data_IF_647845267450
#
_entry.id   IF_647845267450
#
_cell.length_a   1.000
_cell.length_b   1.000
_cell.length_c   1.000
_cell.angle_alpha   90.00
_cell.angle_beta   90.00
_cell.angle_gamma   90.00
#
_symmetry.space_group_name_H-M   'P 1'
#
loop_
_entity.id
_entity.type
_entity.pdbx_description
1 polymer ?
#
# COMPACT_ATOMS: atom_id res chain seq x y z
N UNK A 1 -21.86 -24.00 -1.91
CA UNK A 1 -21.31 -23.88 -0.66
C UNK A 1 -22.56 -23.42 0.65
N UNK A 2 -23.45 -22.47 -0.59
CA UNK A 2 -24.45 -21.95 0.46
C UNK A 2 -24.88 -23.10 1.71
N UNK A 3 -25.81 -24.45 0.81
CA UNK A 3 -25.89 -25.71 2.02
C UNK A 3 -24.87 -25.44 3.47
N UNK A 4 -23.91 -25.59 2.53
CA UNK A 4 -22.88 -26.27 4.03
C UNK A 4 -23.10 -25.38 4.89
N UNK A 5 -23.02 -23.95 4.36
CA UNK A 5 -22.96 -22.22 5.32
C UNK A 5 -24.42 -22.32 5.99
N UNK A 6 -25.15 -22.72 5.71
CA UNK A 6 -26.70 -22.65 6.71
C UNK A 6 -27.15 -23.84 7.05
N UNK A 7 -25.97 -24.86 6.95
CA UNK A 7 -25.83 -26.38 8.28
C UNK A 7 -25.80 -25.93 9.06
N UNK A 8 -24.27 -26.00 9.07
CA UNK A 8 -23.03 -25.45 9.63
C UNK A 8 -23.49 -24.35 11.02
N UNK A 9 -23.94 -23.50 10.34
CA UNK A 9 -24.51 -21.95 11.34
C UNK A 9 -25.78 -22.85 12.29
N UNK A 10 -26.47 -23.33 11.46
CA UNK A 10 -27.62 -23.71 12.24
C UNK A 10 -27.42 -24.74 13.26
N UNK A 11 -26.50 -26.12 12.91
CA UNK A 11 -26.91 -27.32 13.32
C UNK A 11 -25.62 -27.73 14.22
N UNK A 12 -24.03 -26.95 13.84
CA UNK A 12 -22.59 -27.27 14.48
C UNK A 12 -22.93 -26.32 15.42
N UNK A 13 -22.90 -24.80 14.80
CA UNK A 13 -22.53 -23.69 15.69
C UNK A 13 -22.92 -23.66 16.94
N UNK A 14 -24.47 -23.42 16.66
CA UNK A 14 -25.59 -23.26 17.75
C UNK A 14 -25.46 -21.49 18.16
N UNK A 15 -24.50 -20.80 17.55
CA UNK A 15 -24.03 -19.57 18.24
C UNK A 15 -24.29 -19.00 19.01
N UNK A 16 -25.58 -18.56 19.32
CA UNK A 16 -26.89 -18.13 20.02
C UNK A 16 -26.89 -19.10 21.66
N UNK A 17 -27.04 -20.37 21.51
CA UNK A 17 -26.52 -20.51 22.89
C UNK A 17 -24.95 -20.58 23.36
N UNK A 18 -24.30 -20.36 22.73
CA UNK A 18 -22.65 -20.25 23.16
C UNK A 18 -22.03 -18.94 23.14
N UNK A 19 -23.12 -17.83 22.63
CA UNK A 19 -22.80 -16.27 22.56
C UNK A 19 -21.53 -16.18 21.94
N UNK A 20 -21.46 -16.84 20.36
CA UNK A 20 -20.70 -17.12 19.71
C UNK A 20 -21.24 -16.23 18.15
N UNK A 21 -20.20 -15.63 17.52
CA UNK A 21 -20.63 -14.82 16.32
C UNK A 21 -19.79 -15.48 15.39
N UNK A 22 -20.67 -15.74 13.77
CA UNK A 22 -20.35 -15.92 12.59
C UNK A 22 -19.20 -15.24 11.72
N UNK A 23 -18.31 -15.77 11.62
CA UNK A 23 -16.98 -14.93 10.43
C UNK A 23 -16.99 -15.86 9.14
N UNK A 24 -17.47 -15.31 7.97
CA UNK A 24 -16.97 -16.48 6.51
C UNK A 24 -15.87 -15.00 5.79
N UNK A 25 -15.39 -15.78 5.06
CA UNK A 25 -14.81 -15.07 4.08
C UNK A 25 -15.59 -14.96 2.93
N UNK A 26 -15.87 -13.52 2.57
CA UNK A 26 -17.37 -13.29 1.86
C UNK A 26 -17.55 -14.15 0.73
N UNK A 27 -16.59 -14.99 -0.12
CA UNK A 27 -17.02 -16.00 -0.98
C UNK A 27 -17.97 -17.39 -0.34
N UNK A 28 -18.08 -17.14 0.85
CA UNK A 28 -18.84 -17.96 1.73
C UNK A 28 -20.25 -17.58 1.52
N UNK A 29 -20.59 -16.21 1.67
CA UNK A 29 -21.80 -15.63 1.96
C UNK A 29 -22.36 -14.89 1.05
N UNK A 30 -21.62 -14.95 -0.66
CA UNK A 30 -22.25 -14.62 -1.73
C UNK A 30 -22.48 -15.54 -2.75
N UNK A 31 -23.86 -15.35 -3.23
CA UNK A 31 -24.45 -16.22 -4.30
C UNK A 31 -24.28 -16.33 -6.11
N UNK A 32 -25.15 -16.37 -6.43
CA UNK A 32 -25.35 -16.08 -8.30
C UNK A 32 -25.06 -15.19 -8.18
N UNK A 33 -24.21 -14.50 -9.10
CA UNK A 33 -23.94 -13.33 -9.45
C UNK A 33 -23.21 -12.15 -8.14
N UNK A 34 -22.22 -12.53 -7.32
CA UNK A 34 -21.88 -12.38 -6.55
C UNK A 34 -23.08 -11.33 -4.89
N UNK A 35 -24.57 -11.96 -5.59
CA UNK A 35 -25.49 -11.58 -4.92
C UNK A 35 -25.67 -12.26 -3.03
N UNK A 36 -25.37 -11.35 -1.77
CA UNK A 36 -24.80 -12.12 -0.46
C UNK A 36 -26.48 -12.65 -0.24
N UNK A 37 -26.30 -13.89 0.06
CA UNK A 37 -27.44 -14.94 0.97
C UNK A 37 -28.28 -14.16 1.77
N UNK A 38 -29.69 -14.11 1.58
CA UNK A 38 -30.41 -14.35 3.24
C UNK A 38 -29.82 -13.92 4.36
N UNK A 39 -29.20 -13.16 4.79
CA UNK A 39 -28.37 -13.27 6.59
C UNK A 39 -30.00 -13.96 7.51
N UNK A 40 -31.35 -14.06 7.16
CA UNK A 40 -31.79 -15.07 7.94
C UNK A 40 -31.90 -16.19 7.67
N UNK A 41 -31.12 -16.87 6.75
CA UNK A 41 -31.21 -17.99 6.27
C UNK A 41 -29.53 -18.77 6.43
N UNK A 42 -28.99 -17.99 7.25
CA UNK A 42 -27.68 -18.32 7.77
C UNK A 42 -27.77 -18.19 9.40
N UNK A 43 -28.15 -17.16 10.07
CA UNK A 43 -28.52 -16.82 11.47
C UNK A 43 -28.99 -15.70 11.56
N UNK A 44 -30.10 -15.18 12.62
CA UNK A 44 -30.66 -14.31 13.31
C UNK A 44 -29.88 -13.34 13.47
N UNK A 45 -28.78 -13.73 14.37
CA UNK A 45 -27.38 -12.88 14.71
C UNK A 45 -27.01 -12.13 13.85
N UNK A 46 -25.71 -11.48 14.04
CA UNK A 46 -24.71 -10.36 13.46
C UNK A 46 -23.80 -11.71 12.93
N UNK A 47 -23.67 -11.94 11.18
CA UNK A 47 -22.74 -12.71 10.58
C UNK A 47 -21.53 -11.45 10.14
N UNK A 48 -20.50 -11.48 10.49
CA UNK A 48 -19.55 -11.22 9.95
C UNK A 48 -18.74 -12.07 8.18
N UNK A 49 -18.88 -10.73 7.96
CA UNK A 49 -18.25 -11.48 6.04
C UNK A 49 -16.56 -10.37 6.25
N UNK A 50 -15.54 -11.16 5.51
CA UNK A 50 -14.13 -10.96 5.61
C UNK A 50 -14.17 -10.19 3.95
N UNK A 51 -14.60 -9.20 3.82
CA UNK A 51 -14.23 -8.77 2.52
C UNK A 51 -12.98 -8.54 1.92
N UNK A 52 -12.68 -9.19 0.74
CA UNK A 52 -10.95 -9.26 0.13
C UNK A 52 -10.93 -9.52 -0.91
N UNK A 53 -12.14 -9.61 -1.87
CA UNK A 53 -11.62 -9.54 -3.48
C UNK A 53 -11.67 -8.05 -3.81
N UNK A 54 -10.99 -7.49 -4.24
CA UNK A 54 -10.96 -6.00 -4.83
C UNK A 54 -10.01 -5.84 -6.05
N UNK A 55 -9.92 -6.85 -6.96
CA UNK A 55 -8.92 -6.66 -8.21
C UNK A 55 -9.71 -6.02 -9.26
N UNK A 56 -9.40 -4.54 -9.33
CA UNK A 56 -10.09 -3.67 -9.21
C UNK A 56 -10.68 -4.04 -11.08
N UNK A 57 -10.26 -4.87 -11.89
CA UNK A 57 -10.97 -4.66 -13.46
C UNK A 57 -11.72 -5.77 -13.57
N UNK A 58 -11.63 -6.53 -12.26
CA UNK A 58 -12.54 -7.99 -11.82
C UNK A 58 -13.90 -7.64 -11.70
N UNK A 59 -14.28 -6.24 -11.60
CA UNK A 59 -15.71 -6.04 -11.20
C UNK A 59 -16.42 -6.32 -10.01
N UNK A 60 -15.56 -6.76 -8.86
CA UNK A 60 -15.67 -7.35 -7.92
C UNK A 60 -15.90 -6.19 -6.25
N UNK A 61 -15.40 -5.30 -6.85
CA UNK A 61 -14.91 -4.04 -5.91
C UNK A 61 -15.94 -3.70 -5.07
N UNK A 62 -17.06 -3.78 -5.74
CA UNK A 62 -18.19 -3.34 -4.55
C UNK A 62 -19.21 -4.84 -3.49
N UNK A 63 -18.20 -5.94 -3.52
CA UNK A 63 -18.99 -6.74 -2.52
C UNK A 63 -18.89 -6.53 -1.09
N UNK A 64 -17.75 -5.79 -0.76
CA UNK A 64 -17.99 -5.04 0.65
C UNK A 64 -19.28 -3.99 0.86
N UNK A 65 -19.62 -3.42 0.10
CA UNK A 65 -20.56 -2.21 0.33
C UNK A 65 -22.31 -3.27 0.03
N UNK A 66 -22.08 -4.08 -0.93
CA UNK A 66 -23.08 -4.88 -0.87
C UNK A 66 -23.67 -5.86 0.58
N UNK A 67 -22.59 -6.28 0.95
CA UNK A 67 -22.54 -7.21 1.94
C UNK A 67 -23.22 -6.36 3.24
N UNK A 68 -22.95 -5.10 3.28
CA UNK A 68 -22.82 -4.04 4.46
C UNK A 68 -24.45 -3.69 4.20
N UNK A 69 -24.53 -3.56 2.92
CA UNK A 69 -26.08 -2.79 2.87
C UNK A 69 -27.30 -4.15 2.66
N UNK A 70 -26.65 -5.36 2.52
CA UNK A 70 -27.70 -6.98 3.15
C UNK A 70 -27.59 -7.37 4.84
N UNK A 71 -27.05 -6.51 5.41
CA UNK A 71 -26.79 -6.58 6.48
C UNK A 71 -26.17 -7.05 7.13
N UNK A 72 -24.76 -7.52 6.90
CA UNK A 72 -23.21 -8.14 7.86
C UNK A 72 -22.77 -7.13 7.57
N UNK A 73 -22.50 -7.79 8.90
CA UNK A 73 -21.53 -6.93 9.77
C UNK A 73 -19.45 -7.29 8.52
N UNK A 74 -19.14 -6.04 8.07
CA UNK A 74 -17.90 -6.24 7.24
C UNK A 74 -16.77 -5.63 7.90
N UNK A 75 -16.05 -6.64 7.72
CA UNK A 75 -14.20 -6.30 7.97
C UNK A 75 -13.25 -6.34 6.81
N UNK A 76 -13.27 -4.67 6.57
CA UNK A 76 -12.31 -4.53 5.03
C UNK A 76 -11.09 -5.62 5.31
N UNK A 77 -10.95 -6.45 4.13
CA UNK A 77 -9.54 -7.31 4.03
C UNK A 77 -9.01 -7.26 2.46
N UNK A 78 -9.44 -5.88 1.73
CA UNK A 78 -8.80 -5.91 0.44
C UNK A 78 -7.73 -6.21 0.04
N UNK A 79 -7.54 -7.56 -0.71
CA UNK A 79 -6.16 -8.01 -0.77
C UNK A 79 -5.59 -6.95 -2.12
N UNK A 80 -5.59 -6.12 -2.49
CA UNK A 80 -4.93 -5.05 -3.23
C UNK A 80 -4.28 -4.20 -2.20
N UNK A 81 -4.65 -4.04 -1.09
CA UNK A 81 -4.12 -3.38 0.17
C UNK A 81 -3.88 -4.20 1.23
N UNK A 82 -4.46 -4.75 1.54
CA UNK A 82 -3.98 -5.01 2.92
C UNK A 82 -3.86 -6.88 2.97
N UNK A 83 -2.77 -7.42 1.81
CA UNK A 83 -2.50 -9.13 2.35
C UNK A 83 -1.25 -8.53 2.22
N UNK A 84 -0.44 -9.08 3.05
CA UNK A 84 0.82 -9.23 3.64
C UNK A 84 1.69 -10.15 2.98
N UNK A 85 1.23 -10.85 2.57
CA UNK A 85 1.58 -12.17 1.98
C UNK A 85 2.04 -11.68 0.29
N UNK A 86 2.08 -10.18 -0.42
CA UNK A 86 2.19 -9.69 -1.35
C UNK A 86 3.46 -9.00 -1.25
N UNK A 87 3.97 -8.78 -2.28
CA UNK A 87 5.87 -8.44 -2.17
C UNK A 87 5.48 -6.91 -1.67
N UNK A 88 6.33 -6.33 -1.22
CA UNK A 88 6.67 -4.84 -0.69
C UNK A 88 7.23 -4.14 -1.89
N UNK A 89 7.54 -4.79 -3.06
CA UNK A 89 8.01 -3.99 -4.22
C UNK A 89 7.88 -4.72 -5.51
N UNK A 90 7.96 -4.63 -6.45
CA UNK A 90 7.91 -4.91 -7.71
C UNK A 90 9.19 -5.54 -8.35
N UNK A 91 9.84 -6.20 -7.31
CA UNK A 91 11.06 -6.61 -7.78
C UNK A 91 11.22 -8.43 -7.85
N UNK A 92 11.81 -9.16 -8.68
CA UNK A 92 11.67 -10.41 -8.60
C UNK A 92 12.40 -11.14 -7.45
N UNK A 93 13.15 -10.32 -6.79
CA UNK A 93 13.83 -11.15 -5.64
C UNK A 93 12.76 -10.70 -4.43
N UNK A 94 11.78 -9.62 -4.41
CA UNK A 94 11.15 -9.77 -3.40
C UNK A 94 10.60 -11.08 -3.22
N UNK A 95 9.97 -11.54 -1.81
CA UNK A 95 9.29 -12.92 -1.15
C UNK A 95 7.57 -12.09 -1.66
N UNK A 96 6.36 -13.10 -1.76
CA UNK A 96 5.72 -13.01 -2.29
C UNK A 96 4.55 -13.59 -3.54
N UNK A 97 3.53 -14.12 -3.24
CA UNK A 97 2.77 -14.22 -4.12
C UNK A 97 2.12 -12.88 -4.54
N UNK A 98 1.83 -12.46 -5.82
CA UNK A 98 1.19 -11.38 -6.79
C UNK A 98 0.13 -11.69 -7.08
N UNK A 99 -0.92 -12.65 -7.00
CA UNK A 99 -2.34 -12.57 -7.62
C UNK A 99 -3.44 -11.25 -7.43
N UNK A 100 -3.06 -10.68 -6.64
CA UNK A 100 -4.06 -9.39 -6.09
C UNK A 100 -3.28 -8.52 -7.05
N UNK A 101 -2.19 -7.97 -6.03
CA UNK A 101 -1.56 -7.10 -6.82
C UNK A 101 -0.09 -7.03 -6.65
N UNK A 102 0.72 -6.07 -7.32
CA UNK A 102 2.10 -6.42 -7.69
C UNK A 102 3.21 -5.99 -6.61
N UNK A 103 2.62 -5.67 -5.80
CA UNK A 103 2.90 -5.37 -4.51
C UNK A 103 2.49 -4.18 -3.48
N UNK A 104 2.56 -4.43 -2.61
CA UNK A 104 1.67 -3.69 -1.05
C UNK A 104 2.98 -3.31 -0.26
N UNK A 105 3.37 -2.08 -0.51
CA UNK A 105 4.84 -1.52 0.83
C UNK A 105 3.52 -0.82 1.76
N UNK A 106 4.41 -0.17 2.47
CA UNK A 106 4.31 0.63 3.32
C UNK A 106 3.32 1.88 3.79
N UNK A 107 3.66 2.45 2.33
CA UNK A 107 2.63 3.52 1.62
C UNK A 107 1.39 3.23 1.02
N UNK A 108 1.76 2.27 0.38
CA UNK A 108 0.17 1.57 -0.30
C UNK A 108 -1.00 1.18 0.72
N UNK A 109 0.04 0.52 2.16
CA UNK A 109 -0.92 0.12 3.19
C UNK A 109 -1.98 1.72 3.82
N UNK A 110 -0.56 2.57 4.06
CA UNK A 110 -0.93 3.60 4.86
C UNK A 110 -1.86 5.01 4.30
N UNK A 111 -1.80 4.28 2.48
CA UNK A 111 -2.79 5.16 1.94
C UNK A 111 -4.23 4.76 1.42
N UNK A 112 -4.61 3.48 2.24
CA UNK A 112 -5.70 3.25 2.34
C UNK A 112 -6.62 4.07 3.40
N UNK A 113 -8.28 3.95 2.22
CA UNK A 113 -8.76 4.84 3.03
C UNK A 113 -10.11 4.10 2.93
N UNK A 114 -10.18 3.28 4.12
CA UNK A 114 -11.43 2.50 4.61
C UNK A 114 -13.06 2.77 4.54
N UNK A 115 -12.99 4.48 4.85
CA UNK A 115 -14.47 4.68 4.68
C UNK A 115 -15.13 5.53 2.82
N UNK A 116 -14.07 4.37 2.05
CA UNK A 116 -14.17 5.15 1.05
C UNK A 116 -13.26 4.05 0.03
N UNK A 117 -14.03 2.39 -0.04
CA UNK A 117 -13.53 1.55 -0.99
C UNK A 117 -12.80 1.95 -2.12
N UNK A 118 -13.79 2.63 -3.14
CA UNK A 118 -13.85 2.71 -4.55
C UNK A 118 -12.11 4.19 -4.86
N UNK A 119 -12.52 4.84 -3.95
CA UNK A 119 -11.28 5.81 -4.07
C UNK A 119 -9.42 5.18 -4.02
N UNK A 120 -9.80 4.14 -4.10
CA UNK A 120 -8.38 3.47 -3.78
C UNK A 120 -7.68 2.80 -4.41
N UNK A 121 -8.60 2.94 -5.56
CA UNK A 121 -8.14 2.43 -7.13
C UNK A 121 -6.97 2.80 -7.46
N UNK A 122 -6.32 2.93 -7.90
CA UNK A 122 -4.28 2.88 -8.61
C UNK A 122 -4.17 2.21 -10.02
N UNK A 123 -4.20 1.16 -9.89
CA UNK A 123 -3.39 0.13 -10.65
C UNK A 123 -4.32 -0.69 -11.02
N UNK A 124 -4.36 -1.64 -12.25
CA UNK A 124 -4.85 -3.28 -12.81
C UNK A 124 -3.52 -3.55 -11.74
N UNK A 125 -3.94 -5.13 -11.30
CA UNK A 125 -2.93 -6.38 -11.16
C UNK A 125 -1.82 -6.46 -12.42
N UNK A 126 -1.81 -5.71 -13.59
CA UNK A 126 -0.82 -5.77 -14.41
C UNK A 126 0.20 -4.48 -14.13
N UNK A 127 -0.31 -3.65 -13.42
CA UNK A 127 0.52 -2.11 -13.04
C UNK A 127 -0.06 -1.18 -14.17
N UNK A 128 -0.70 -1.50 -14.98
CA UNK A 128 -1.58 -0.15 -16.15
C UNK A 128 -2.36 0.32 -14.90
N UNK A 129 -1.87 1.81 -15.09
CA UNK A 129 -3.12 2.91 -14.21
C UNK A 129 -4.76 2.65 -14.54
N UNK A 130 -5.37 2.75 -13.40
CA UNK A 130 -6.75 2.75 -13.30
C UNK A 130 -7.50 3.30 -12.85
N UNK A 131 -8.48 4.28 -13.12
CA UNK A 131 -9.09 4.89 -12.35
C UNK A 131 -10.77 4.94 -11.56
N UNK A 132 -11.49 5.04 -10.65
CA UNK A 132 -12.30 5.27 -10.56
C UNK A 132 -13.77 5.81 -11.24
N UNK A 133 -13.28 6.82 -12.36
CA UNK A 133 -14.16 6.47 -13.27
C UNK A 133 -14.43 5.63 -14.43
N UNK A 134 -13.52 4.36 -14.45
CA UNK A 134 -13.33 3.29 -15.28
C UNK A 134 -13.55 2.37 -14.76
N UNK A 135 -13.37 1.98 -12.94
CA UNK A 135 -13.96 1.15 -12.33
C UNK A 135 -15.51 1.28 -12.51
N UNK A 136 -16.44 2.48 -12.40
CA UNK A 136 -17.72 2.86 -12.12
C UNK A 136 -18.38 2.66 -13.21
N UNK A 137 -17.70 2.15 -14.66
CA UNK A 137 -18.61 2.95 -16.21
C UNK A 137 -19.76 1.86 -15.83
N UNK A 138 -19.53 0.78 -15.60
CA UNK A 138 -20.50 0.01 -15.84
C UNK A 138 -21.69 0.10 -14.67
N UNK A 139 -22.97 -0.35 -14.91
CA UNK A 139 -24.38 -0.14 -13.43
C UNK A 139 -24.22 -1.32 -12.69
N UNK A 140 -23.81 -0.85 -11.44
CA UNK A 140 -23.74 -1.62 -10.36
C UNK A 140 -22.47 -1.94 -9.48
N UNK A 141 -21.42 -1.32 -10.96
CA UNK A 141 -19.63 -2.05 -10.49
C UNK A 141 -18.85 -0.91 -8.99
N UNK A 142 -20.23 0.04 -8.98
CA UNK A 142 -19.63 1.29 -7.87
C UNK A 142 -20.87 1.25 -6.91
N UNK A 143 -21.77 0.00 -6.29
CA UNK A 143 -22.97 0.55 -5.51
C UNK A 143 -22.62 1.27 -4.50
N UNK A 144 -23.79 2.13 -4.12
CA UNK A 144 -23.53 3.16 -2.99
C UNK A 144 -23.35 2.12 -1.52
N UNK A 145 -22.86 2.78 -0.75
CA UNK A 145 -22.68 2.08 0.79
C UNK A 145 -24.26 2.89 1.76
N UNK A 146 -24.98 2.32 1.59
CA UNK A 146 -26.45 2.64 2.70
C UNK A 146 -26.32 2.39 3.74
N UNK A 147 -25.35 1.34 4.15
CA UNK A 147 -25.33 1.13 5.77
C UNK A 147 -24.08 0.99 6.14
N UNK A 148 -23.01 2.18 6.61
CA UNK A 148 -22.03 1.87 6.98
C UNK A 148 -21.53 1.77 7.93
N UNK A 149 -22.86 1.92 9.33
CA UNK A 149 -22.65 1.30 10.81
C UNK A 149 -22.54 -0.20 10.50
N UNK A 150 -22.57 -1.02 9.74
CA UNK A 150 -21.92 -2.38 8.87
C UNK A 150 -20.80 -2.82 9.01
N UNK A 151 -20.09 -1.68 8.46
CA UNK A 151 -18.32 -1.70 8.12
C UNK A 151 -17.66 -1.54 9.47
N UNK A 152 -17.13 -2.88 10.44
CA UNK A 152 -16.42 -3.00 11.37
C UNK A 152 -15.45 -2.25 11.65
N UNK A 153 -14.61 -2.33 10.62
CA UNK A 153 -13.02 -1.79 10.42
C UNK A 153 -12.63 -2.75 9.36
N UNK A 154 -10.83 -2.66 9.66
CA UNK A 154 -10.35 -3.39 8.30
C UNK A 154 -9.00 -4.25 9.18
N UNK A 155 -8.62 -5.43 8.44
CA UNK A 155 -7.91 -6.26 8.88
C UNK A 155 -7.16 -6.61 7.82
N UNK A 156 -5.18 -6.91 8.13
CA UNK A 156 -4.29 -7.05 7.08
C UNK A 156 -4.41 -8.26 7.28
N UNK A 157 -3.75 -9.30 6.55
CA UNK A 157 -3.52 -11.13 6.29
C UNK A 157 -2.61 -11.07 6.09
N UNK A 158 -1.83 -12.14 6.24
CA UNK A 158 -0.65 -13.03 6.38
C UNK A 158 -1.11 -14.50 6.00
N UNK A 159 -0.94 -14.79 4.75
CA UNK A 159 -1.02 -15.76 4.25
C UNK A 159 0.64 -16.48 3.97
N UNK A 160 0.78 -17.99 4.50
CA UNK A 160 1.83 -18.73 4.64
C UNK A 160 2.63 -19.58 3.50
N UNK A 161 1.85 -19.27 2.47
CA UNK A 161 2.79 -20.56 1.12
C UNK A 161 4.24 -20.45 1.51
N UNK A 162 4.48 -18.99 1.27
CA UNK A 162 5.72 -19.18 0.87
C UNK A 162 6.33 -18.28 2.13
N UNK A 163 5.97 -18.46 3.42
CA UNK A 163 6.67 -17.92 4.57
C UNK A 163 6.90 -19.43 5.86
N UNK A 164 7.99 -19.45 6.04
CA UNK A 164 8.95 -20.64 6.45
C UNK A 164 9.13 -20.60 7.63
N UNK A 165 9.59 -19.30 7.90
CA UNK A 165 10.34 -19.25 9.18
C UNK A 165 9.84 -18.39 10.03
N UNK A 166 10.16 -17.92 11.12
CA UNK A 166 9.93 -16.69 12.06
C UNK A 166 10.01 -15.42 10.89
N UNK A 167 11.36 -15.66 10.57
CA UNK A 167 12.12 -14.43 9.85
C UNK A 167 11.27 -14.09 8.43
N UNK A 168 10.62 -15.27 8.03
CA UNK A 168 9.99 -14.62 6.69
C UNK A 168 8.63 -13.46 7.24
N UNK A 169 8.20 -14.08 7.86
CA UNK A 169 6.96 -13.90 8.54
C UNK A 169 7.24 -12.08 9.30
N UNK A 170 8.31 -11.55 10.05
CA UNK A 170 8.60 -10.69 10.51
C UNK A 170 8.81 -10.01 9.23
N UNK A 171 9.57 -10.17 7.76
CA UNK A 171 9.93 -9.47 6.87
C UNK A 171 8.89 -9.22 6.56
N UNK A 172 7.87 -10.01 5.95
CA UNK A 172 6.62 -9.71 5.41
C UNK A 172 5.53 -9.22 6.26
N UNK A 173 5.58 -9.06 7.42
CA UNK A 173 4.79 -7.85 8.34
C UNK A 173 5.16 -6.81 8.74
N UNK A 174 6.60 -6.68 9.12
CA UNK A 174 7.32 -5.11 9.26
C UNK A 174 7.73 -4.54 8.50
N UNK A 175 8.05 -3.02 8.27
CA UNK A 175 6.82 -1.96 9.19
C UNK A 175 5.09 -1.63 8.52
N UNK A 176 5.16 -2.44 7.43
CA UNK A 176 4.08 -2.01 6.76
C UNK A 176 2.74 -2.28 7.70
N UNK A 177 2.35 -3.01 9.12
CA UNK A 177 1.55 -3.51 9.85
C UNK A 177 1.54 -2.51 10.84
N UNK A 178 2.48 -1.40 11.30
CA UNK A 178 2.78 -0.32 11.43
C UNK A 178 1.27 0.61 11.08
N UNK A 179 1.32 0.83 9.77
CA UNK A 179 0.88 1.52 8.21
C UNK A 179 -0.62 1.05 8.55
N UNK A 180 -0.70 -0.23 9.01
CA UNK A 180 -1.97 -0.68 9.00
C UNK A 180 -2.34 -0.50 10.30
N UNK A 181 -2.19 -0.57 11.53
CA UNK A 181 -2.60 -0.14 12.46
C UNK A 181 -2.61 1.25 13.10
N UNK A 182 -2.00 2.48 11.98
CA UNK A 182 -2.30 3.55 12.09
C UNK A 182 -3.38 4.15 11.40
N UNK A 183 -4.01 3.39 10.06
CA UNK A 183 -5.54 3.79 9.26
C UNK A 183 -6.46 2.96 9.93
N UNK A 184 -5.81 1.80 10.80
CA UNK A 184 -7.19 1.20 11.79
C UNK A 184 -7.89 2.23 12.87
N UNK A 185 -6.59 2.92 13.47
CA UNK A 185 -7.20 3.58 14.35
C UNK A 185 -7.61 5.31 14.14
N UNK A 186 -6.59 5.51 13.31
CA UNK A 186 -6.60 6.90 12.95
C UNK A 186 -7.60 7.01 11.52
N UNK A 187 -8.23 8.43 10.83
CA UNK A 187 -8.83 8.77 10.10
C UNK A 187 -8.06 10.03 9.88
N UNK A 188 -7.04 9.97 8.70
CA UNK A 188 -6.12 11.01 8.16
C UNK A 188 -6.98 12.02 7.56
N UNK A 189 -7.27 13.46 7.23
CA UNK A 189 -7.23 14.51 6.94
C UNK A 189 -7.58 14.42 5.46
N UNK A 190 -6.86 13.79 4.44
CA UNK A 190 -6.54 13.38 3.22
C UNK A 190 -7.97 12.23 2.60
N UNK A 191 -7.79 11.26 3.75
CA UNK A 191 -9.38 10.65 3.00
C UNK A 191 -10.47 10.83 2.63
N UNK A 192 -10.91 10.23 1.32
CA UNK A 192 -11.99 10.39 0.72
C UNK A 192 -12.85 10.20 1.80
N UNK A 193 -14.13 11.17 1.76
CA UNK A 193 -15.71 11.11 2.35
C UNK A 193 -16.42 10.81 1.36
N UNK A 194 -17.59 9.86 1.51
CA UNK A 194 -18.60 9.76 0.43
C UNK A 194 -18.62 11.12 -0.34
N UNK A 195 -18.46 11.09 -1.64
CA UNK A 195 -18.84 12.14 -2.38
C UNK A 195 -17.80 12.80 -3.08
N UNK A 196 -16.46 12.94 -2.31
CA UNK A 196 -15.65 13.50 -2.81
C UNK A 196 -13.99 12.49 -2.68
N UNK A 197 -13.09 13.09 -3.20
CA UNK A 197 -12.10 12.06 -3.63
C UNK A 197 -11.23 11.98 -2.89
N UNK A 198 -9.94 11.64 -1.83
CA UNK A 198 -9.14 11.77 -1.14
C UNK A 198 -8.05 12.87 -1.63
N UNK A 199 -7.44 13.87 -0.59
CA UNK A 199 -6.72 14.88 -1.20
C UNK A 199 -4.97 13.90 -0.87
N UNK A 200 -4.49 14.00 -2.47
CA UNK A 200 -3.26 13.48 -2.43
C UNK A 200 -1.99 14.11 -1.82
N UNK A 201 -1.79 15.84 -2.04
CA UNK A 201 -0.73 16.10 -1.49
C UNK A 201 -0.82 16.39 0.14
N UNK A 202 -2.36 16.23 0.53
CA UNK A 202 -2.19 16.20 2.62
C UNK A 202 -1.94 14.58 2.61
N UNK A 203 -2.41 13.65 1.54
CA UNK A 203 -1.58 12.24 2.09
C UNK A 203 -0.22 11.71 2.06
N UNK A 204 0.46 12.39 1.29
CA UNK A 204 2.29 12.67 0.99
C UNK A 204 2.71 13.23 1.91
N UNK A 205 1.96 14.19 2.62
CA UNK A 205 2.70 15.41 3.27
C UNK A 205 2.42 14.12 4.77
N UNK A 206 0.96 13.41 5.24
CA UNK A 206 1.05 12.57 6.28
C UNK A 206 1.94 11.82 6.07
N UNK A 207 1.86 10.92 5.22
CA UNK A 207 2.93 10.05 4.72
C UNK A 207 4.48 10.56 5.45
N UNK A 208 5.10 11.19 4.80
CA UNK A 208 6.44 12.00 5.50
C UNK A 208 6.32 11.98 6.73
N UNK A 209 5.57 12.65 7.29
CA UNK A 209 5.58 12.70 8.99
C UNK A 209 5.53 11.14 9.75
N UNK A 210 4.97 10.26 8.99
CA UNK A 210 4.59 8.88 9.58
C UNK A 210 6.03 8.30 9.23
N UNK A 211 6.54 8.23 8.12
CA UNK A 211 7.60 7.70 7.77
C UNK A 211 8.68 8.11 8.17
N UNK A 212 9.11 9.17 8.58
CA UNK A 212 9.77 9.63 9.28
C UNK A 212 10.01 9.41 11.04
N UNK A 213 8.49 9.12 11.65
CA UNK A 213 8.01 8.65 13.12
C UNK A 213 9.11 6.91 13.12
N UNK A 214 7.92 6.43 11.55
CA UNK A 214 8.37 4.80 11.40
C UNK A 214 10.23 4.52 11.45
N UNK A 215 10.82 5.63 10.67
CA UNK A 215 12.30 5.65 10.40
C UNK A 215 12.92 5.64 11.68
N UNK A 216 12.93 7.23 12.23
CA UNK A 216 13.66 7.67 13.40
C UNK A 216 13.56 6.81 14.81
N UNK A 217 12.26 5.71 15.21
CA UNK A 217 11.91 5.88 16.20
C UNK A 217 11.11 4.44 16.41
N UNK A 218 10.20 4.21 15.68
CA UNK A 218 9.44 2.22 15.66
C UNK A 218 10.44 1.89 14.95
N UNK A 219 11.32 1.69 14.03
CA UNK A 219 12.46 0.71 13.61
C UNK A 219 13.46 0.75 14.60
N UNK A 220 13.73 1.49 15.57
CA UNK A 220 15.01 1.50 16.76
C UNK A 220 13.90 0.36 17.52
N UNK A 221 12.39 0.87 18.14
CA UNK A 221 12.38 -0.03 19.05
C UNK A 221 11.83 -1.77 18.31
N UNK A 222 11.75 -2.21 17.21
CA UNK A 222 11.55 -2.99 16.40
C UNK A 222 13.26 -3.71 16.84
N UNK A 223 14.13 -2.68 16.41
CA UNK A 223 15.41 -3.49 16.58
C UNK A 223 15.89 -4.29 18.41
N UNK A 224 15.77 -3.14 19.03
CA UNK A 224 15.40 -3.64 20.71
C UNK A 224 14.77 -4.82 21.08
N UNK A 225 13.85 -5.14 20.50
CA UNK A 225 12.66 -6.13 20.64
C UNK A 225 12.99 -7.66 19.62
N UNK A 226 14.48 -7.65 19.14
CA UNK A 226 14.88 -8.73 18.06
C UNK A 226 13.87 -9.34 16.47
N UNK A 227 13.18 -8.13 16.53
CA UNK A 227 12.30 -7.98 15.11
C UNK A 227 13.14 -7.89 13.89
N UNK A 228 12.86 -8.77 12.98
CA UNK A 228 14.12 -8.87 12.11
C UNK A 228 12.82 -8.55 10.47
N UNK A 229 12.59 -7.35 10.43
CA UNK A 229 11.70 -6.84 9.80
C UNK A 229 12.61 -6.61 8.84
N UNK A 230 11.68 -5.72 7.45
CA UNK A 230 12.27 -5.18 6.10
C UNK A 230 13.05 -4.45 6.20
N UNK A 231 14.06 -4.03 5.67
CA UNK A 231 14.53 -2.62 5.42
C UNK A 231 14.89 -2.87 4.01
N UNK A 232 14.30 -1.48 3.66
CA UNK A 232 14.03 -1.31 2.03
C UNK A 232 15.43 -0.81 1.21
N UNK A 233 15.59 -1.04 -0.04
CA UNK A 233 16.61 -0.39 -0.57
C UNK A 233 16.09 0.87 -0.87
N UNK A 234 17.35 1.97 -0.52
CA UNK A 234 17.41 3.26 -1.06
C UNK A 234 16.81 3.50 -2.54
N UNK A 235 16.17 4.47 -2.88
CA UNK A 235 15.38 5.29 -4.22
C UNK A 235 17.03 5.97 -4.56
N UNK A 236 16.92 6.41 -6.06
CA UNK A 236 17.90 6.88 -6.72
C UNK A 236 17.38 7.63 -8.03
N UNK A 237 17.11 9.05 -7.62
CA UNK A 237 16.68 10.05 -8.63
C UNK A 237 17.61 10.30 -9.23
N UNK A 238 17.79 9.93 -10.66
CA UNK A 238 18.80 10.27 -11.72
C UNK A 238 18.90 11.47 -12.14
N UNK A 239 20.25 12.01 -12.84
CA UNK A 239 20.15 13.46 -12.86
C UNK A 239 19.17 14.07 -14.57
N UNK A 240 18.53 15.29 -13.98
CA UNK A 240 17.96 15.57 -15.54
C UNK A 240 18.20 16.87 -16.01
N UNK A 241 19.74 17.19 -15.44
CA UNK A 241 20.01 18.36 -15.74
C UNK A 241 21.62 18.18 -15.49
N UNK A 242 22.26 18.76 -16.39
CA UNK A 242 23.77 19.29 -16.75
C UNK A 242 24.04 20.09 -15.43
N UNK A 243 23.79 21.04 -14.13
CA UNK A 243 23.38 21.68 -13.65
C UNK A 243 23.08 21.04 -11.97
N UNK A 244 22.77 20.01 -12.13
CA UNK A 244 22.62 18.72 -10.79
C UNK A 244 24.33 18.20 -10.49
N UNK A 245 24.92 18.43 -9.45
CA UNK A 245 25.87 18.13 -8.92
C UNK A 245 25.85 16.42 -8.28
N UNK A 246 24.86 15.64 -8.82
CA UNK A 246 24.67 14.51 -8.96
C UNK A 246 23.60 13.86 -8.74
N UNK A 247 23.55 12.52 -8.77
CA UNK A 247 22.03 12.06 -8.26
C UNK A 247 21.36 12.16 -6.81
N UNK A 248 20.12 12.23 -6.73
CA UNK A 248 19.61 12.61 -5.49
C UNK A 248 19.05 11.10 -4.87
N UNK A 249 19.56 10.61 -3.31
CA UNK A 249 19.00 9.44 -2.94
C UNK A 249 17.71 9.70 -1.84
N UNK A 250 16.97 8.72 -2.39
CA UNK A 250 15.62 8.16 -1.95
C UNK A 250 15.17 7.18 -0.54
N UNK A 251 14.56 7.16 0.36
CA UNK A 251 14.44 6.09 1.26
C UNK A 251 12.92 6.26 0.95
N UNK A 252 12.06 4.72 1.83
CA UNK A 252 11.12 4.56 2.35
C UNK A 252 11.10 5.08 3.75
N UNK A 253 11.77 5.08 4.47
CA UNK A 253 11.75 5.56 5.89
C UNK A 253 13.06 6.44 6.33
N UNK A 254 13.05 8.19 6.33
CA UNK A 254 14.26 8.78 6.73
C UNK A 254 14.73 8.24 7.66
N UNK A 255 15.34 8.58 8.17
CA UNK A 255 16.52 8.17 9.84
C UNK A 255 17.10 6.94 9.53
N UNK A 256 16.91 6.25 8.52
CA UNK A 256 18.24 4.99 8.11
C UNK A 256 19.35 5.54 7.28
N UNK A 257 20.24 4.78 7.48
CA UNK A 257 22.30 5.49 6.63
C UNK A 257 21.78 4.78 5.55
N UNK A 258 22.29 5.27 4.47
CA UNK A 258 22.22 4.40 2.99
C UNK A 258 23.95 4.18 3.23
N UNK A 259 24.31 3.06 2.60
CA UNK A 259 25.80 3.30 2.32
C UNK A 259 25.81 2.70 0.72
N UNK A 260 27.03 3.23 -0.08
CA UNK A 260 27.47 3.14 -1.67
C UNK A 260 28.79 3.01 -1.50
N UNK A 261 28.85 2.56 -2.81
CA UNK A 261 30.23 2.34 -3.50
C UNK A 261 30.07 2.29 -4.79
N UNK A 262 31.66 2.52 -5.58
CA UNK A 262 31.39 2.15 -6.90
C UNK A 262 32.14 0.64 -6.85
N UNK A 263 30.95 0.35 -7.93
CA UNK A 263 31.36 -1.50 -8.11
C UNK A 263 32.99 -1.56 -8.35
N UNK A 264 33.19 -2.83 -7.45
CA UNK A 264 34.79 -3.10 -7.05
C UNK A 264 35.47 -2.12 -6.32
N UNK A 265 34.90 -1.54 -5.64
CA UNK A 265 35.46 -0.84 -4.46
C UNK A 265 35.63 -1.36 -3.24
N UNK A 266 36.84 -1.10 -2.49
CA UNK A 266 37.07 -2.22 -1.06
C UNK A 266 35.73 -1.54 -0.70
N UNK A 267 36.06 -0.02 -0.33
CA UNK A 267 35.25 0.33 1.07
C UNK A 267 33.93 1.04 0.69
N UNK A 268 32.90 0.92 1.91
CA UNK A 268 31.67 1.94 1.60
C UNK A 268 32.04 3.32 2.18
N UNK A 269 31.36 3.81 1.48
CA UNK A 269 31.04 5.33 2.34
C UNK A 269 29.61 5.44 2.25
N UNK A 270 29.32 6.25 3.60
CA UNK A 270 27.94 6.22 4.54
C UNK A 270 26.94 7.76 3.30
N UNK A 271 25.95 7.60 3.79
CA UNK A 271 25.05 8.69 3.32
C UNK A 271 24.14 8.96 4.22
N UNK A 272 22.71 9.79 4.17
CA UNK A 272 21.23 9.82 4.76
C UNK A 272 20.32 10.28 3.41
N UNK A 273 19.26 9.76 3.46
CA UNK A 273 18.23 10.04 2.68
C UNK A 273 17.91 11.30 1.98
N UNK A 274 17.70 11.94 0.75
CA UNK A 274 17.75 12.87 0.28
C UNK A 274 19.28 14.03 -0.03
N UNK A 275 19.85 13.17 0.35
CA UNK A 275 21.31 13.60 0.09
C UNK A 275 21.27 13.59 -1.36
N UNK A 276 22.23 14.44 -2.12
CA UNK A 276 22.82 14.81 -3.48
C UNK A 276 24.03 14.24 -3.23
N UNK A 277 24.34 13.34 -4.10
CA UNK A 277 25.94 11.94 -4.01
C UNK A 277 26.51 12.53 -5.37
N UNK A 278 27.66 13.11 -4.82
CA UNK A 278 28.57 13.33 -6.06
C UNK A 278 29.34 12.27 -6.94
N UNK A 279 28.64 11.85 -7.68
CA UNK A 279 29.22 10.14 -8.09
C UNK A 279 28.82 10.57 -9.28
N UNK A 280 29.81 9.96 -10.14
CA UNK A 280 30.35 10.03 -11.83
C UNK A 280 29.23 9.28 -12.30
N UNK A 281 28.94 10.14 -13.50
CA UNK A 281 27.98 9.72 -14.50
C UNK A 281 28.69 8.64 -15.48
N UNK A 282 27.78 7.29 -15.86
CA UNK A 282 28.09 6.50 -16.74
C UNK A 282 28.94 5.43 -15.81
N UNK A 283 28.79 5.38 -14.65
CA UNK A 283 29.68 4.57 -13.42
C UNK A 283 28.82 3.38 -12.80
N UNK A 284 28.90 2.28 -12.36
CA UNK A 284 27.71 1.75 -11.68
C UNK A 284 28.44 1.30 -10.01
N UNK A 285 27.30 1.30 -9.47
CA UNK A 285 27.17 2.09 -8.02
C UNK A 285 26.81 0.84 -7.20
N UNK A 286 26.95 0.32 -6.09
CA UNK A 286 26.21 -0.82 -5.16
C UNK A 286 25.10 0.43 -3.68
N UNK A 287 24.23 0.02 -3.54
CA UNK A 287 23.82 0.69 -2.96
C UNK A 287 22.79 -0.56 -1.54
N UNK A 288 22.99 -0.08 -0.37
CA UNK A 288 21.74 -0.36 0.28
C UNK A 288 21.66 -0.01 1.32
N UNK A 289 20.77 -0.13 2.12
CA UNK A 289 20.17 0.69 3.37
C UNK A 289 20.86 -0.18 4.93
N UNK A 290 21.23 0.42 5.96
CA UNK A 290 21.52 -0.34 6.90
C UNK A 290 20.84 1.04 8.35
N UNK A 291 20.11 -0.42 8.97
CA UNK A 291 19.34 -0.20 9.60
C UNK A 291 19.94 -0.77 11.26
N UNK A 292 20.56 0.14 12.05
CA UNK A 292 21.23 -1.03 13.64
C UNK A 292 21.91 -1.97 13.02
N UNK A 293 23.24 -2.12 12.44
CA UNK A 293 23.90 -2.69 11.79
C UNK A 293 23.03 -4.48 11.21
N UNK A 294 22.09 -3.90 11.20
CA UNK A 294 21.47 -4.84 9.74
C UNK A 294 21.57 -4.17 8.45
N UNK A 295 21.37 -5.18 7.31
CA UNK A 295 21.33 -4.59 5.84
C UNK A 295 20.18 -4.72 5.21
N UNK A 296 19.78 -4.08 4.19
CA UNK A 296 19.01 -4.35 3.10
C UNK A 296 19.91 -5.54 1.91
N UNK A 297 19.00 -6.02 1.09
CA UNK A 297 19.90 -6.51 0.07
C UNK A 297 20.75 -5.72 -0.42
N UNK A 298 21.83 -5.95 -1.49
CA UNK A 298 22.56 -4.81 -2.37
C UNK A 298 21.75 -4.70 -3.68
N UNK A 299 21.81 -3.34 -4.12
CA UNK A 299 21.11 -3.06 -5.44
C UNK A 299 22.53 -2.60 -6.21
N UNK A 300 22.43 -2.75 -7.57
CA UNK A 300 23.36 -2.34 -8.48
C UNK A 300 22.49 -1.22 -9.48
N UNK A 301 23.03 0.01 -9.49
CA UNK A 301 22.59 0.97 -10.38
C UNK A 301 23.97 2.22 -11.37
N UNK A 302 23.47 2.01 -12.20
CA UNK A 302 24.55 3.02 -12.96
C UNK A 302 23.83 4.15 -13.01
N UNK A 303 24.44 5.05 -12.70
CA UNK A 303 24.36 6.84 -12.80
C UNK A 303 24.31 7.25 -13.95
N UNK A 304 23.40 7.97 -14.69
CA UNK A 304 23.02 8.44 -15.59
C UNK A 304 22.67 10.12 -15.86
N UNK A 305 23.25 10.09 -16.62
CA UNK A 305 21.67 11.76 -17.18
C UNK A 305 20.92 11.49 -17.83
N UNK A 306 19.82 11.80 -17.50
CA UNK A 306 18.47 11.25 -18.19
C UNK A 306 18.46 12.83 -18.58
N UNK A 307 17.35 12.56 -20.09
CA UNK A 307 16.61 13.65 -20.72
C UNK A 307 15.39 13.82 -20.07
N UNK A 308 14.95 14.85 -19.47
CA UNK A 308 13.61 15.85 -18.78
C UNK A 308 12.91 14.62 -19.76
N UNK A 309 11.62 14.16 -19.45
CA UNK A 309 10.35 13.27 -20.21
C UNK A 309 10.21 14.70 -21.34
N UNK A 310 9.72 14.80 -22.57
CA UNK A 310 9.31 15.65 -22.95
C UNK A 310 7.86 16.09 -22.60
N UNK A 311 7.26 17.22 -22.25
CA UNK A 311 6.21 17.39 -21.49
C UNK A 311 5.33 17.11 -22.71
N UNK A 312 4.28 15.99 -22.19
CA UNK A 312 3.19 15.19 -23.83
C UNK A 312 2.38 16.29 -23.95
N UNK A 313 2.36 17.15 -24.95
CA UNK A 313 1.32 18.27 -24.94
C UNK A 313 0.27 16.85 -25.33
N UNK A 314 -0.94 16.84 -24.78
CA UNK A 314 -1.64 15.82 -25.18
C UNK A 314 -2.87 16.20 -25.71
N UNK A 315 -2.90 16.67 -27.22
CA UNK A 315 -4.23 16.60 -27.88
C UNK A 315 -3.89 14.84 -28.82
N UNK A 316 -4.70 14.63 -28.16
CA UNK A 316 -5.42 12.76 -28.56
C UNK A 316 -4.67 11.66 -29.47
N UNK A 317 -4.15 10.79 -28.63
CA UNK A 317 -3.50 9.50 -29.99
C UNK A 317 -2.27 8.95 -28.86
N UNK A 318 -2.79 8.00 -27.98
CA UNK A 318 -1.63 6.87 -27.79
C UNK A 318 -0.66 6.25 -28.67
N UNK A 319 0.66 6.88 -27.93
CA UNK A 319 1.24 5.77 -28.13
C UNK A 319 2.42 6.18 -27.54
N UNK A 320 3.27 5.35 -25.93
CA UNK A 320 4.20 4.82 -26.03
C UNK A 320 4.77 4.53 -24.41
N UNK A 321 5.43 3.25 -24.81
CA UNK A 321 6.94 2.94 -24.11
C UNK A 321 6.52 2.59 -22.37
N UNK A 322 6.81 1.30 -22.12
CA UNK A 322 7.15 0.60 -20.95
C UNK A 322 7.94 0.78 -20.23
N UNK A 323 8.46 0.28 -18.88
CA UNK A 323 9.41 0.58 -18.06
C UNK A 323 9.55 1.98 -17.94
N UNK A 324 9.52 2.72 -16.70
CA UNK A 324 9.63 3.75 -15.67
C UNK A 324 9.14 3.97 -14.54
N UNK A 325 8.88 3.30 -13.23
CA UNK A 325 8.59 3.96 -12.10
C UNK A 325 8.69 5.29 -12.18
N UNK A 326 6.81 5.71 -12.05
CA UNK A 326 6.62 7.18 -11.93
C UNK A 326 6.55 7.60 -10.79
N UNK A 327 7.41 8.02 -10.31
CA UNK A 327 8.06 9.22 -9.36
C UNK A 327 6.89 10.42 -9.75
N UNK A 328 6.65 11.08 -9.30
CA UNK A 328 5.57 12.62 -9.56
C UNK A 328 6.59 13.55 -9.05
N UNK A 329 6.84 14.31 -10.30
CA UNK A 329 7.63 15.64 -9.60
C UNK A 329 6.58 16.56 -9.15
N UNK A 330 6.99 16.97 -7.72
CA UNK A 330 6.12 18.18 -7.59
C UNK A 330 7.42 19.14 -7.61
N UNK A 331 6.87 20.37 -8.67
CA UNK A 331 7.76 21.69 -8.52
C UNK A 331 7.99 22.55 -7.56
N UNK A 332 8.60 22.78 -6.42
CA UNK A 332 8.91 23.84 -5.79
C UNK A 332 9.53 25.33 -6.49
N UNK A 333 9.08 25.98 -6.93
CA UNK A 333 9.63 27.21 -7.19
C UNK A 333 10.19 27.91 -5.94
N UNK A 334 11.10 27.68 -5.50
CA UNK A 334 11.64 28.73 -4.60
C UNK A 334 11.82 30.64 -5.42
N UNK A 335 11.11 31.06 -4.64
CA UNK A 335 10.93 32.45 -4.65
C UNK A 335 11.22 33.25 -3.32
N UNK A 336 12.23 33.85 -3.05
CA UNK A 336 12.49 34.74 -1.48
C UNK A 336 11.68 35.90 -1.76
N UNK A 337 11.60 36.39 -0.99
CA UNK A 337 11.21 37.73 -0.88
C UNK A 337 10.78 38.02 0.96
N UNK A 338 11.30 38.80 1.46
CA UNK A 338 11.21 38.89 2.91
C UNK A 338 10.19 39.25 3.74
N UNK A 339 10.17 39.50 4.97
CA UNK A 339 10.03 40.15 5.76
C UNK A 339 8.32 40.55 6.15
N UNK A 340 7.21 40.90 6.54
CA UNK A 340 7.01 41.44 7.71
C UNK A 340 6.01 41.13 8.47
N UNK A 341 6.28 40.76 9.96
CA UNK A 341 5.27 40.53 11.26
C UNK A 341 4.20 41.42 10.71
N UNK A 342 3.15 41.55 11.31
CA UNK A 342 1.80 42.05 12.62
C UNK A 342 1.05 41.35 13.14
N UNK A 343 1.11 41.36 14.35
CA UNK A 343 0.20 40.63 15.20
C UNK A 343 -1.03 41.48 14.89
N UNK A 344 -2.21 40.92 15.41
CA UNK A 344 -3.52 41.22 16.19
C UNK A 344 -3.82 39.76 16.34
#
# INVERSE_FOLDING_TARGET
>A
MEYFIKVASYSVLNATSNNLKLGFWEDGVLGEGDEPYTKPDISDDDVIAYAWQNIWEWGVANRAYKLANAGYKVVLSQATHLYFDMPNEPDPEERGLYWASRFTDSFKTFGFMPDSVYDNVDVKRSGESYTKSELCQTDGACTPLDKPENILGMQGQLFSETVRTKQDLEYMIYPRIIALAERAWHKGAWEATSGAGGNMDLRDKDWSEFAAAVGTKELNRLHDLGIEYRIPLPGIKQMISANETGPTITCEFPGLEIAYREVGADQWRTSVCWSILPLAVNKDYEFKTVSFGRESRTMKATIQMINPPTPQTTTSGYQRVLGLSRLYCIWFSFLSYSLTINMI
#
